data_IF_563753411174
#
_entry.id   IF_563753411174
#
_cell.length_a   1.000
_cell.length_b   1.000
_cell.length_c   1.000
_cell.angle_alpha   90.00
_cell.angle_beta   90.00
_cell.angle_gamma   90.00
#
_symmetry.space_group_name_H-M   'P 1'
#
loop_
_entity.id
_entity.type
_entity.pdbx_description
1 polymer ?
#
# COMPACT_ATOMS: atom_id res chain seq x y z
N UNK A 1 -26.15 -8.74 -22.16
CA UNK A 1 -26.76 -9.80 -22.26
C UNK A 1 -27.27 -9.83 -23.61
N UNK A 2 -26.83 -10.98 -24.49
CA UNK A 2 -27.35 -11.20 -25.59
C UNK A 2 -29.06 -11.45 -25.56
N UNK A 3 -29.49 -11.37 -26.68
CA UNK A 3 -31.14 -11.52 -26.91
C UNK A 3 -31.73 -13.04 -26.46
N UNK A 4 -30.64 -13.98 -25.83
CA UNK A 4 -30.63 -14.87 -25.27
C UNK A 4 -30.27 -15.29 -23.91
N UNK A 5 -29.86 -13.85 -23.13
CA UNK A 5 -29.52 -13.83 -22.18
C UNK A 5 -27.55 -14.60 -21.67
N UNK A 6 -27.41 -14.47 -22.35
CA UNK A 6 -25.82 -14.99 -22.18
C UNK A 6 -25.06 -13.66 -21.84
N UNK A 7 -24.15 -13.39 -21.31
CA UNK A 7 -23.05 -13.16 -21.11
C UNK A 7 -22.16 -12.82 -22.17
N UNK A 8 -22.68 -11.40 -22.76
CA UNK A 8 -21.61 -11.05 -23.98
C UNK A 8 -20.25 -10.61 -23.86
N UNK A 9 -19.83 -10.81 -22.85
CA UNK A 9 -18.21 -10.36 -22.25
C UNK A 9 -18.01 -11.02 -21.17
N UNK A 10 -17.58 -12.17 -20.99
CA UNK A 10 -17.45 -13.61 -20.02
C UNK A 10 -16.42 -12.96 -19.28
N UNK A 11 -15.16 -11.82 -19.73
CA UNK A 11 -14.08 -11.24 -18.74
C UNK A 11 -14.70 -10.33 -17.93
N UNK A 12 -15.54 -9.56 -18.62
CA UNK A 12 -16.02 -8.13 -18.20
C UNK A 12 -17.06 -8.73 -16.58
N UNK A 13 -18.27 -9.78 -17.41
CA UNK A 13 -18.69 -10.27 -15.81
C UNK A 13 -18.35 -11.35 -14.75
N UNK A 14 -16.68 -11.68 -14.77
CA UNK A 14 -15.65 -12.35 -14.32
C UNK A 14 -14.85 -11.35 -13.49
N UNK A 15 -14.68 -10.20 -14.09
CA UNK A 15 -13.78 -8.46 -13.08
C UNK A 15 -15.47 -8.44 -12.66
N UNK A 16 -16.57 -8.38 -12.90
CA UNK A 16 -17.77 -7.74 -11.89
C UNK A 16 -17.82 -8.68 -10.76
N UNK A 17 -18.23 -9.80 -11.05
CA UNK A 17 -18.03 -10.48 -10.05
C UNK A 17 -17.16 -11.14 -8.76
N UNK A 18 -16.12 -11.56 -9.33
CA UNK A 18 -14.77 -10.95 -8.24
C UNK A 18 -15.19 -9.70 -7.70
N UNK A 19 -14.74 -8.86 -8.25
CA UNK A 19 -15.01 -7.84 -7.52
C UNK A 19 -16.00 -7.53 -6.52
N UNK A 20 -17.55 -8.09 -7.03
CA UNK A 20 -18.30 -8.30 -6.07
C UNK A 20 -18.52 -8.69 -4.56
N UNK A 21 -17.91 -9.92 -5.31
CA UNK A 21 -17.52 -10.71 -4.12
C UNK A 21 -16.64 -10.30 -3.37
N UNK A 22 -15.65 -9.77 -3.78
CA UNK A 22 -14.70 -8.84 -2.90
C UNK A 22 -15.37 -7.82 -2.00
N UNK A 23 -15.63 -6.64 -2.63
CA UNK A 23 -16.01 -6.12 -1.78
C UNK A 23 -17.41 -6.56 -1.15
N UNK A 24 -18.49 -7.23 -0.96
CA UNK A 24 -19.58 -7.92 -0.06
C UNK A 24 -18.41 -8.42 0.98
N UNK A 25 -17.53 -9.27 1.31
CA UNK A 25 -16.48 -9.42 1.96
C UNK A 25 -15.61 -8.61 2.89
N UNK A 26 -15.63 -7.16 2.16
CA UNK A 26 -14.91 -5.80 2.56
C UNK A 26 -15.85 -5.81 3.81
N UNK A 27 -17.35 -4.98 3.50
CA UNK A 27 -18.51 -4.67 3.72
C UNK A 27 -18.67 -5.14 5.22
N UNK A 28 -18.31 -6.90 5.18
CA UNK A 28 -18.40 -8.01 5.93
C UNK A 28 -17.13 -7.76 6.77
N UNK A 29 -16.05 -7.39 6.68
CA UNK A 29 -15.11 -7.19 7.75
C UNK A 29 -14.01 -7.84 7.47
N UNK A 30 -14.16 -8.63 6.18
CA UNK A 30 -13.43 -9.92 5.56
C UNK A 30 -12.39 -9.56 5.16
N UNK A 31 -11.08 -10.57 5.17
CA UNK A 31 -10.41 -10.44 4.06
C UNK A 31 -10.45 -11.60 3.26
N UNK A 32 -10.00 -11.33 1.76
CA UNK A 32 -10.14 -12.31 0.39
C UNK A 32 -8.63 -12.47 -0.15
N UNK A 33 -8.59 -13.89 0.04
CA UNK A 33 -7.44 -14.61 -0.87
C UNK A 33 -7.98 -14.90 -2.45
N UNK A 34 -6.94 -14.37 -3.17
CA UNK A 34 -6.73 -15.29 -4.60
C UNK A 34 -6.13 -16.23 -4.17
N UNK A 35 -6.74 -17.52 -4.72
CA UNK A 35 -6.29 -18.57 -4.48
C UNK A 35 -5.50 -19.64 -5.91
N UNK A 36 -4.90 -20.02 -5.33
CA UNK A 36 -3.81 -21.48 -6.51
C UNK A 36 -4.05 -20.23 -7.83
N UNK A 37 -3.36 -19.87 -7.91
CA UNK A 37 -3.22 -18.50 -9.37
C UNK A 37 -3.12 -19.87 -10.37
N UNK A 38 -2.45 -21.00 -10.83
CA UNK A 38 -1.99 -21.75 -12.02
C UNK A 38 -3.27 -22.60 -11.74
N UNK A 39 -4.09 -23.05 -10.89
CA UNK A 39 -5.44 -23.75 -10.76
C UNK A 39 -5.11 -25.08 -9.92
N UNK A 40 -5.67 -26.10 -10.26
CA UNK A 40 -5.98 -26.93 -8.99
C UNK A 40 -4.74 -28.47 -9.73
N UNK A 41 -4.51 -28.14 -10.77
CA UNK A 41 -3.99 -29.94 -11.55
C UNK A 41 -4.24 -30.93 -11.69
N UNK A 42 -5.90 -30.50 -11.74
CA UNK A 42 -6.68 -31.78 -12.58
C UNK A 42 -6.98 -31.46 -13.69
N UNK A 43 -7.05 -32.17 -14.35
CA UNK A 43 -7.59 -32.38 -16.26
C UNK A 43 -8.64 -31.06 -15.99
N UNK A 44 -9.62 -30.96 -14.76
CA UNK A 44 -10.96 -29.75 -15.23
C UNK A 44 -10.37 -28.95 -15.58
N UNK A 45 -9.07 -28.13 -15.53
CA UNK A 45 -8.90 -26.49 -15.88
C UNK A 45 -7.61 -26.37 -16.02
N UNK A 46 -7.39 -26.23 -17.42
CA UNK A 46 -5.96 -26.09 -17.83
C UNK A 46 -5.08 -24.89 -16.85
N UNK A 47 -3.96 -24.98 -17.03
CA UNK A 47 -3.27 -24.08 -16.59
C UNK A 47 -3.11 -23.19 -17.34
N UNK A 48 -3.85 -21.78 -16.53
CA UNK A 48 -3.16 -20.35 -17.65
C UNK A 48 -1.87 -20.33 -17.95
N UNK A 49 -1.22 -19.67 -18.97
CA UNK A 49 -0.62 -18.86 -19.64
C UNK A 49 0.21 -17.87 -18.35
N UNK A 50 1.31 -17.94 -17.96
CA UNK A 50 2.11 -17.11 -16.78
C UNK A 50 1.90 -15.67 -16.97
N UNK A 51 1.78 -15.36 -18.32
CA UNK A 51 1.64 -14.06 -18.28
C UNK A 51 0.78 -13.36 -18.73
N UNK A 52 -0.60 -13.73 -19.25
CA UNK A 52 -1.53 -14.01 -19.43
C UNK A 52 -2.44 -13.43 -18.04
N UNK A 53 -2.21 -14.58 -17.48
CA UNK A 53 -2.37 -14.55 -15.77
C UNK A 53 -2.01 -13.25 -15.32
N UNK A 54 -0.47 -13.04 -15.55
CA UNK A 54 0.03 -11.72 -14.67
C UNK A 54 -0.77 -10.32 -15.02
N UNK A 55 -0.89 -10.57 -16.60
CA UNK A 55 -1.42 -9.15 -17.02
C UNK A 55 -3.15 -9.21 -16.92
N UNK A 56 -3.41 -10.13 -16.45
CA UNK A 56 -4.94 -10.03 -15.91
C UNK A 56 -4.81 -9.38 -14.48
N UNK A 57 -4.00 -10.32 -13.95
CA UNK A 57 -4.27 -9.84 -12.13
C UNK A 57 -3.31 -8.33 -12.09
N UNK A 58 -2.56 -7.79 -13.19
CA UNK A 58 -2.35 -6.24 -12.90
C UNK A 58 -3.12 -5.35 -13.13
N UNK A 59 -4.02 -5.46 -14.67
CA UNK A 59 -4.89 -4.94 -15.21
C UNK A 59 -5.90 -4.80 -14.20
N UNK A 60 -6.55 -6.16 -13.46
CA UNK A 60 -7.89 -5.99 -12.34
C UNK A 60 -6.85 -5.41 -11.10
N UNK A 61 -5.57 -5.27 -10.70
CA UNK A 61 -5.48 -5.40 -9.68
C UNK A 61 -5.85 -6.19 -8.15
N UNK A 62 -5.07 -7.36 -9.01
CA UNK A 62 -5.85 -8.99 -8.42
C UNK A 62 -7.29 -8.87 -8.32
N UNK A 63 -8.20 -8.08 -8.87
CA UNK A 63 -9.93 -8.00 -8.57
C UNK A 63 -10.43 -7.24 -7.18
N UNK A 64 -9.46 -6.59 -6.69
CA UNK A 64 -9.04 -6.06 -5.21
C UNK A 64 -9.03 -7.18 -3.93
N UNK A 65 -8.62 -8.50 -4.50
CA UNK A 65 -8.24 -9.29 -3.22
C UNK A 65 -6.75 -8.85 -2.75
N UNK A 66 -7.11 -9.18 -0.87
CA UNK A 66 -6.10 -8.68 -0.04
C UNK A 66 -4.83 -9.43 -0.10
N UNK A 67 -4.82 -10.60 -0.63
CA UNK A 67 -4.26 -12.16 -0.31
C UNK A 67 -4.15 -12.53 -1.33
N UNK A 68 -2.56 -13.00 -1.85
CA UNK A 68 -2.20 -13.85 -2.70
C UNK A 68 -1.72 -15.00 -2.26
N UNK A 69 -2.60 -16.54 -2.56
CA UNK A 69 -1.86 -17.64 -2.36
C UNK A 69 -0.56 -17.80 -3.18
N UNK A 70 0.77 -17.51 -2.41
CA UNK A 70 2.48 -17.93 -3.13
C UNK A 70 2.49 -18.92 -2.87
N UNK A 71 2.36 -19.41 -1.41
CA UNK A 71 3.21 -20.50 -1.11
C UNK A 71 2.68 -21.86 -0.73
N UNK A 72 2.85 -22.58 -2.24
CA UNK A 72 2.53 -23.64 -2.70
C UNK A 72 4.15 -24.15 -3.04
N UNK A 73 4.75 -25.48 -2.58
CA UNK A 73 5.66 -26.23 -3.10
C UNK A 73 5.61 -26.81 -4.87
N UNK A 74 4.41 -26.93 -5.03
CA UNK A 74 3.73 -27.14 -6.49
C UNK A 74 2.02 -27.55 -6.61
N UNK A 75 1.91 -26.56 -7.61
CA UNK A 75 0.25 -26.74 -7.77
C UNK A 75 0.15 -25.53 -8.98
N UNK A 76 -0.35 -26.33 -10.24
CA UNK A 76 -0.08 -25.80 -11.96
C UNK A 76 1.10 -26.32 -11.67
N UNK A 77 1.59 -25.00 -11.28
CA UNK A 77 3.30 -24.75 -11.60
C UNK A 77 3.86 -24.89 -10.09
N UNK A 78 5.46 -24.84 -10.17
CA UNK A 78 6.18 -24.98 -8.90
C UNK A 78 6.33 -23.22 -8.27
N UNK A 79 7.02 -23.30 -6.84
CA UNK A 79 6.90 -22.19 -6.29
C UNK A 79 7.88 -21.24 -6.62
N UNK A 80 8.71 -21.52 -7.84
CA UNK A 80 9.67 -20.13 -8.28
C UNK A 80 8.05 -18.75 -9.18
N UNK A 81 7.49 -19.85 -9.73
CA UNK A 81 6.28 -19.33 -10.46
C UNK A 81 5.29 -18.54 -9.69
N UNK A 82 5.29 -18.96 -8.77
CA UNK A 82 4.25 -18.15 -7.79
C UNK A 82 4.82 -17.06 -7.20
N UNK A 83 6.51 -16.79 -6.58
CA UNK A 83 7.10 -16.19 -6.22
C UNK A 83 7.55 -14.72 -7.27
N UNK A 84 7.74 -15.08 -8.83
CA UNK A 84 7.51 -14.21 -9.80
C UNK A 84 6.60 -13.50 -10.01
N UNK A 85 5.10 -14.36 -10.54
CA UNK A 85 3.71 -13.77 -10.16
C UNK A 85 3.43 -12.46 -8.98
N UNK A 86 3.92 -12.96 -7.56
CA UNK A 86 3.60 -12.14 -6.76
C UNK A 86 4.87 -10.99 -6.81
N UNK A 87 6.09 -11.13 -7.59
CA UNK A 87 7.01 -9.84 -7.66
C UNK A 87 6.53 -9.27 -9.09
N UNK A 88 6.25 -9.47 -9.89
CA UNK A 88 5.44 -8.61 -11.00
C UNK A 88 4.40 -8.08 -10.49
N UNK A 89 3.06 -8.54 -9.29
CA UNK A 89 2.30 -7.69 -9.09
C UNK A 89 2.16 -6.62 -7.81
N UNK A 90 3.48 -6.93 -6.96
CA UNK A 90 4.20 -5.95 -6.64
C UNK A 90 4.86 -4.83 -7.16
N UNK A 91 5.72 -5.67 -8.10
CA UNK A 91 6.51 -4.17 -8.89
C UNK A 91 5.47 -3.19 -10.00
N UNK A 92 4.27 -3.59 -9.92
CA UNK A 92 3.22 -2.96 -10.56
C UNK A 92 2.70 -1.97 -10.00
N UNK A 93 3.07 -2.01 -8.89
CA UNK A 93 1.80 -1.11 -7.59
C UNK A 93 1.29 -1.64 -7.05
N UNK A 94 0.96 -3.13 -7.38
CA UNK A 94 -0.45 -3.87 -6.83
C UNK A 94 0.33 -4.58 -5.50
N UNK A 95 -0.02 -3.91 -4.16
CA UNK A 95 1.17 -4.14 -2.96
C UNK A 95 -0.36 -5.37 -2.23
N UNK A 96 -0.07 -6.69 -2.86
CA UNK A 96 -1.07 -7.71 -2.37
C UNK A 96 0.13 -8.71 -1.74
N UNK A 97 -0.96 -8.84 -0.28
CA UNK A 97 0.06 -9.80 0.72
C UNK A 97 0.43 -11.04 0.22
N UNK A 98 1.43 -12.33 0.44
CA UNK A 98 1.62 -13.39 -0.11
C UNK A 98 1.59 -14.31 1.57
N UNK A 99 0.27 -15.28 1.10
CA UNK A 99 0.39 -16.27 2.19
C UNK A 99 0.75 -17.53 1.66
N UNK A 100 0.59 -18.47 2.62
CA UNK A 100 1.20 -19.96 2.54
C UNK A 100 0.46 -21.10 2.71
N UNK A 101 -0.14 -22.03 2.48
CA UNK A 101 -1.52 -22.98 2.55
C UNK A 101 -1.23 -24.55 1.92
N UNK A 102 -2.12 -25.19 3.01
CA UNK A 102 -1.66 -26.34 3.00
C UNK A 102 -2.62 -27.10 1.43
N UNK A 103 -3.83 -26.37 1.36
CA UNK A 103 -4.75 -27.16 0.80
C UNK A 103 -5.69 -28.26 1.35
N UNK A 104 -5.49 -28.61 2.04
CA UNK A 104 -5.70 -29.92 2.84
C UNK A 104 -7.36 -30.47 2.39
N UNK A 105 -7.65 -30.93 1.62
CA UNK A 105 -8.96 -32.03 1.81
C UNK A 105 -9.40 -33.15 2.97
N UNK A 106 -8.05 -33.21 3.84
CA UNK A 106 -7.99 -33.87 5.08
C UNK A 106 -7.91 -35.33 4.31
N UNK A 107 -8.02 -36.80 5.65
CA UNK A 107 -7.99 -38.05 5.15
C UNK A 107 -6.54 -38.13 5.25
N UNK A 108 -6.08 -39.32 4.85
CA UNK A 108 -4.28 -40.21 5.28
C UNK A 108 -4.15 -39.67 4.20
N UNK A 109 -4.30 -39.64 2.68
CA UNK A 109 -3.79 -39.85 1.43
C UNK A 109 -4.07 -37.92 1.26
N UNK A 110 -4.46 -37.00 1.38
CA UNK A 110 -5.02 -35.49 1.38
C UNK A 110 -4.46 -34.60 3.01
N UNK A 111 -3.36 -35.24 3.63
CA UNK A 111 -3.34 -34.35 5.11
C UNK A 111 -1.70 -33.70 4.57
N UNK A 112 -1.89 -32.61 4.73
CA UNK A 112 -0.49 -31.21 5.00
C UNK A 112 0.64 -32.12 5.70
N UNK A 113 0.23 -33.16 6.65
CA UNK A 113 1.99 -33.51 7.45
C UNK A 113 2.20 -34.45 6.26
N UNK A 114 1.35 -35.23 5.24
CA UNK A 114 1.97 -36.09 4.27
C UNK A 114 2.20 -35.83 3.10
N UNK A 115 1.74 -34.58 2.67
CA UNK A 115 1.54 -34.18 1.25
C UNK A 115 2.73 -33.09 1.24
N UNK A 116 3.25 -33.08 0.09
CA UNK A 116 4.63 -31.85 -0.47
C UNK A 116 3.79 -31.06 0.13
N UNK A 117 2.49 -30.25 0.25
CA UNK A 117 2.15 -28.78 -0.07
C UNK A 117 1.49 -28.91 1.94
N UNK A 118 2.76 -28.38 2.12
CA UNK A 118 2.92 -28.22 4.11
C UNK A 118 3.30 -26.54 4.69
N UNK A 119 2.58 -25.61 3.40
CA UNK A 119 2.94 -24.68 3.49
C UNK A 119 1.82 -23.84 4.59
N UNK A 120 2.42 -22.86 5.80
CA UNK A 120 1.61 -22.32 6.72
C UNK A 120 1.69 -21.07 6.26
N UNK A 121 0.62 -19.85 7.15
CA UNK A 121 1.01 -18.66 7.03
C UNK A 121 0.84 -18.03 8.74
N UNK A 122 2.32 -17.58 9.38
CA UNK A 122 2.18 -17.55 10.65
C UNK A 122 1.41 -15.80 10.80
N UNK A 123 1.04 -15.60 11.76
CA UNK A 123 0.49 -14.58 12.25
C UNK A 123 1.24 -13.82 13.10
N UNK A 124 1.60 -12.56 13.10
CA UNK A 124 2.52 -11.79 14.16
C UNK A 124 0.87 -10.43 14.71
N UNK A 125 0.01 -11.25 15.85
CA UNK A 125 -0.63 -10.71 16.21
C UNK A 125 -0.63 -10.62 18.02
N UNK A 126 -1.52 -9.57 18.17
CA UNK A 126 -1.73 -9.50 19.87
C UNK A 126 -2.01 -10.43 20.15
N UNK A 127 -2.84 -11.78 19.96
CA UNK A 127 -3.14 -12.61 20.92
C UNK A 127 -3.36 -13.64 19.80
N UNK A 128 -3.82 -14.87 20.21
CA UNK A 128 -4.66 -15.81 19.35
C UNK A 128 -6.45 -15.77 18.97
N UNK A 129 -6.77 -14.34 19.63
CA UNK A 129 -8.06 -14.13 19.62
C UNK A 129 -8.24 -14.13 17.76
N UNK A 130 -9.63 -14.39 17.67
CA UNK A 130 -9.97 -13.89 16.20
C UNK A 130 -9.75 -12.48 15.52
N UNK A 131 -9.72 -11.44 16.30
CA UNK A 131 -9.86 -10.22 16.20
C UNK A 131 -8.74 -9.72 15.30
N UNK A 132 -7.93 -10.17 16.84
CA UNK A 132 -6.13 -9.89 16.54
C UNK A 132 -5.49 -10.76 16.02
N UNK A 133 -5.91 -11.32 15.56
CA UNK A 133 -5.56 -12.57 14.24
C UNK A 133 -5.90 -12.27 13.09
N UNK A 134 -7.21 -11.29 12.75
CA UNK A 134 -7.68 -10.45 11.30
C UNK A 134 -7.12 -9.69 11.82
N UNK A 135 -6.93 -8.76 12.61
CA UNK A 135 -5.55 -6.93 12.54
C UNK A 135 -4.42 -7.41 11.96
N UNK A 136 -3.98 -8.60 12.54
CA UNK A 136 -2.24 -9.00 12.36
C UNK A 136 -2.46 -9.62 10.55
N UNK A 137 -3.10 -9.98 10.30
CA UNK A 137 -3.16 -10.45 8.79
C UNK A 137 -3.58 -9.33 8.20
N UNK A 138 -4.80 -8.57 8.48
CA UNK A 138 -5.03 -7.62 8.00
C UNK A 138 -4.05 -6.42 8.13
N UNK A 139 -3.12 -6.11 8.41
CA UNK A 139 -1.91 -5.46 8.77
C UNK A 139 -0.77 -5.79 7.85
N UNK A 140 -0.91 -7.32 7.67
CA UNK A 140 0.34 -7.94 6.86
C UNK A 140 1.37 -8.28 7.72
N UNK A 141 1.41 -8.10 8.64
CA UNK A 141 2.22 -8.65 9.62
C UNK A 141 2.02 -10.18 9.70
N UNK A 142 2.70 -10.69 8.71
CA UNK A 142 2.47 -12.07 8.71
C UNK A 142 3.74 -12.96 7.17
N UNK A 143 3.91 -14.08 7.86
CA UNK A 143 5.04 -14.53 7.06
C UNK A 143 4.95 -15.91 6.76
N UNK A 144 5.00 -16.94 5.52
CA UNK A 144 4.59 -17.97 5.38
C UNK A 144 6.05 -19.06 4.82
N UNK A 145 5.28 -20.07 4.85
CA UNK A 145 6.44 -21.42 4.66
C UNK A 145 6.09 -22.71 5.33
N UNK A 146 7.57 -23.50 5.58
CA UNK A 146 7.40 -24.84 5.75
C UNK A 146 7.28 -24.98 7.16
N UNK A 147 6.51 -25.69 7.60
CA UNK A 147 6.44 -25.91 9.30
C UNK A 147 6.77 -27.03 9.60
N UNK A 148 7.14 -27.52 8.35
CA UNK A 148 8.17 -28.81 9.04
C UNK A 148 9.72 -28.54 8.84
N UNK A 149 10.11 -27.12 8.69
CA UNK A 149 11.43 -27.45 8.08
C UNK A 149 11.63 -25.67 8.82
N UNK A 150 10.76 -25.05 9.37
CA UNK A 150 10.82 -23.53 9.73
C UNK A 150 9.57 -23.66 11.30
N UNK A 151 9.78 -23.42 12.70
CA UNK A 151 9.08 -23.24 13.51
C UNK A 151 10.19 -22.24 13.93
N UNK A 152 10.31 -20.78 13.98
CA UNK A 152 10.84 -19.71 14.33
C UNK A 152 10.20 -18.36 13.96
N UNK A 153 10.92 -17.11 14.07
CA UNK A 153 10.30 -16.02 14.02
C UNK A 153 11.22 -15.22 12.77
N UNK A 154 10.02 -14.69 12.15
CA UNK A 154 10.75 -13.57 11.09
C UNK A 154 10.13 -12.52 10.68
N UNK A 155 10.89 -11.51 10.71
CA UNK A 155 10.28 -9.96 10.94
C UNK A 155 11.54 -9.33 9.98
N UNK A 156 10.29 -8.16 9.24
CA UNK A 156 11.68 -6.96 8.97
C UNK A 156 11.05 -5.42 8.83
N UNK A 157 11.71 -4.29 8.91
CA UNK A 157 11.14 -3.00 8.77
C UNK A 157 11.91 -2.45 8.73
N UNK A 158 12.00 -0.77 8.90
CA UNK A 158 12.71 -0.02 8.48
C UNK A 158 13.05 0.79 10.44
N UNK A 159 13.98 1.30 10.13
CA UNK A 159 14.53 1.97 11.73
C UNK A 159 13.14 3.07 11.97
N UNK A 160 12.47 3.51 10.98
CA UNK A 160 11.55 4.33 11.29
C UNK A 160 10.22 4.00 11.56
N UNK A 161 10.19 2.27 11.85
CA UNK A 161 8.69 1.60 12.01
C UNK A 161 8.15 1.34 11.59
N UNK A 162 8.29 1.33 10.27
CA UNK A 162 7.41 0.37 9.07
C UNK A 162 8.17 -0.68 9.22
N UNK A 163 7.07 -1.86 8.93
CA UNK A 163 6.86 -3.26 9.21
C UNK A 163 6.57 -3.85 8.28
N UNK A 164 6.93 -5.05 7.90
CA UNK A 164 6.34 -6.10 6.70
C UNK A 164 4.89 -6.18 6.79
N UNK A 165 4.24 -6.07 5.61
CA UNK A 165 3.07 -5.61 5.31
C UNK A 165 2.68 -3.88 5.08
N UNK A 166 3.61 -3.09 5.35
CA UNK A 166 3.59 -1.91 5.18
C UNK A 166 3.07 -1.26 3.84
N UNK A 167 2.24 -0.28 3.63
CA UNK A 167 2.85 0.23 2.42
C UNK A 167 2.70 1.79 2.13
N UNK A 168 3.58 2.54 2.13
CA UNK A 168 4.26 3.86 2.21
C UNK A 168 4.17 4.55 1.13
N UNK A 169 3.66 5.78 1.32
CA UNK A 169 3.55 6.49 -0.04
C UNK A 169 5.04 7.66 0.56
N UNK A 170 5.73 7.37 -0.54
CA UNK A 170 7.32 8.54 -0.45
C UNK A 170 7.73 9.05 -1.24
N UNK A 171 8.60 10.14 -1.21
CA UNK A 171 9.67 11.25 -1.86
C UNK A 171 11.19 10.59 -1.42
N UNK A 172 11.35 9.80 -0.75
CA UNK A 172 12.53 9.10 -0.40
C UNK A 172 13.19 8.48 -1.66
N UNK A 173 14.35 8.59 -2.11
CA UNK A 173 15.47 7.76 -3.17
C UNK A 173 15.89 6.60 -2.30
N UNK A 174 15.60 6.36 -0.71
CA UNK A 174 16.26 4.72 -0.24
C UNK A 174 15.19 5.17 1.10
N UNK A 175 15.38 3.76 1.29
CA UNK A 175 14.69 2.91 2.78
C UNK A 175 16.14 2.02 3.43
N UNK A 176 16.50 2.19 4.72
CA UNK A 176 17.21 1.06 5.55
C UNK A 176 16.17 0.56 6.13
N UNK A 177 16.35 -0.95 6.04
CA UNK A 177 15.66 -2.34 6.04
C UNK A 177 15.92 -3.14 6.76
N UNK A 178 15.74 -3.26 8.24
CA UNK A 178 16.23 -4.19 9.26
C UNK A 178 15.63 -5.68 9.02
N UNK A 179 16.14 -6.84 8.67
CA UNK A 179 15.61 -8.10 8.55
C UNK A 179 16.08 -9.34 9.81
N UNK A 180 15.16 -9.64 9.84
CA UNK A 180 15.52 -10.82 11.36
C UNK A 180 14.71 -11.50 11.06
N UNK A 181 15.59 -13.00 11.19
CA UNK A 181 15.06 -14.75 11.23
C UNK A 181 15.56 -14.97 13.00
N UNK A 182 14.84 -15.75 13.20
CA UNK A 182 15.08 -16.73 14.57
C UNK A 182 14.40 -18.08 14.00
N UNK A 183 15.56 -19.47 14.46
CA UNK A 183 14.76 -20.76 14.21
C UNK A 183 15.80 -21.50 13.06
N UNK A 184 16.93 -21.01 12.90
CA UNK A 184 17.51 -21.45 11.75
C UNK A 184 18.52 -22.53 11.85
N UNK A 185 18.87 -22.80 10.86
CA UNK A 185 19.98 -24.07 11.18
C UNK A 185 21.06 -23.16 10.60
N UNK A 186 22.47 -24.22 10.92
CA UNK A 186 23.73 -23.70 10.38
C UNK A 186 23.79 -24.50 8.40
N UNK A 187 24.17 -23.53 7.87
CA UNK A 187 23.96 -24.05 6.20
C UNK A 187 22.54 -23.64 5.55
N UNK A 188 21.37 -23.00 6.23
CA UNK A 188 20.51 -22.19 5.77
C UNK A 188 20.98 -20.87 5.05
N UNK A 189 20.07 -20.38 3.80
CA UNK A 189 21.06 -19.48 3.78
C UNK A 189 19.43 -18.80 3.00
N UNK A 190 19.98 -17.06 3.67
CA UNK A 190 18.77 -16.27 3.64
C UNK A 190 19.45 -15.36 2.23
N UNK A 191 18.53 -14.95 1.79
CA UNK A 191 18.07 -14.03 0.46
C UNK A 191 17.08 -12.99 0.54
N UNK A 192 18.09 -11.65 0.41
CA UNK A 192 17.24 -10.55 0.77
C UNK A 192 16.79 -9.89 -0.58
N UNK A 193 15.55 -9.55 -0.92
CA UNK A 193 15.10 -9.54 -2.25
C UNK A 193 14.20 -8.23 -2.65
N UNK A 194 15.03 -7.40 -3.46
CA UNK A 194 14.87 -5.49 -3.44
C UNK A 194 13.90 -6.19 -5.31
N UNK A 195 12.86 -5.45 -5.23
CA UNK A 195 11.67 -5.49 -6.42
C UNK A 195 12.23 -6.56 -7.37
N UNK A 196 11.96 -7.72 -6.64
CA UNK A 196 12.19 -9.01 -7.91
C UNK A 196 13.97 -9.15 -7.97
N UNK A 197 13.81 -8.59 -7.17
CA UNK A 197 15.64 -9.00 -7.49
C UNK A 197 16.85 -9.33 -6.44
N UNK A 198 17.34 -10.24 -6.22
CA UNK A 198 18.35 -10.96 -4.80
C UNK A 198 19.26 -9.59 -4.84
N UNK A 199 19.71 -9.00 -3.73
CA UNK A 199 20.32 -7.97 -3.68
C UNK A 199 21.29 -8.54 -2.63
N UNK A 200 21.36 -9.46 -1.56
CA UNK A 200 22.02 -10.36 -0.77
C UNK A 200 21.58 -11.70 -0.55
N UNK A 201 22.56 -12.45 -0.58
CA UNK A 201 22.45 -14.24 -0.08
C UNK A 201 23.53 -14.25 0.79
N UNK A 202 23.24 -15.05 2.34
CA UNK A 202 23.97 -15.43 3.19
C UNK A 202 24.32 -16.53 3.52
N UNK A 203 24.57 -17.26 3.62
CA UNK A 203 24.73 -18.60 4.38
C UNK A 203 24.93 -18.43 6.15
N UNK A 204 24.10 -18.71 6.77
CA UNK A 204 24.10 -18.45 8.39
C UNK A 204 24.33 -19.63 8.44
N UNK A 205 25.36 -19.21 9.90
CA UNK A 205 26.19 -20.17 10.99
C UNK A 205 25.72 -20.60 12.02
N UNK A 206 24.22 -19.80 12.87
CA UNK A 206 23.97 -20.46 14.07
C UNK A 206 22.27 -20.18 13.76
N UNK A 207 21.67 -20.07 14.81
CA UNK A 207 20.02 -19.98 14.38
C UNK A 207 19.28 -18.63 14.56
N UNK A 208 20.17 -18.08 14.42
CA UNK A 208 19.74 -16.30 14.27
C UNK A 208 20.29 -15.62 13.41
N UNK A 209 19.62 -14.98 12.48
CA UNK A 209 19.98 -13.90 11.62
C UNK A 209 19.01 -12.49 11.52
N UNK A 210 20.34 -11.71 11.55
CA UNK A 210 20.02 -10.35 11.38
C UNK A 210 20.65 -9.22 11.07
N UNK A 211 20.25 -8.69 9.71
CA UNK A 211 21.23 -7.64 8.83
C UNK A 211 20.63 -6.10 8.84
N UNK A 212 20.61 -5.42 8.00
CA UNK A 212 20.80 -4.28 7.41
C UNK A 212 20.91 -3.83 6.06
N UNK A 213 19.34 -3.85 5.23
CA UNK A 213 19.62 -3.20 3.54
C UNK A 213 19.47 -2.11 3.29
N UNK A 214 19.73 -1.37 2.60
CA UNK A 214 19.85 -0.37 2.27
C UNK A 214 18.96 -0.86 0.55
N UNK A 215 17.46 -0.44 0.80
CA UNK A 215 16.48 -0.41 -0.74
C UNK A 215 17.01 0.92 -1.03
N UNK A 216 17.06 1.06 -2.63
CA UNK A 216 16.63 2.00 -3.41
C UNK A 216 15.36 2.03 -4.08
N UNK A 217 14.79 3.55 -4.09
CA UNK A 217 13.80 3.78 -4.51
C UNK A 217 13.56 4.48 -5.70
N UNK A 218 13.41 4.06 -6.84
CA UNK A 218 13.47 4.67 -8.20
C UNK A 218 12.05 5.35 -8.23
N UNK A 219 11.96 6.83 -8.17
CA UNK A 219 10.94 7.34 -8.45
C UNK A 219 9.80 7.22 -9.68
N UNK A 220 10.79 6.67 -10.53
CA UNK A 220 10.19 6.57 -11.66
C UNK A 220 9.40 4.74 -12.01
N UNK A 221 9.61 4.14 -11.19
CA UNK A 221 9.18 3.00 -10.75
C UNK A 221 7.82 2.73 -10.21
N UNK A 222 6.62 1.76 -10.38
CA UNK A 222 5.54 1.80 -9.81
C UNK A 222 5.32 1.30 -8.10
N UNK A 223 6.19 0.87 -7.86
CA UNK A 223 6.95 0.98 -6.56
C UNK A 223 8.71 0.29 -6.47
N UNK A 224 8.74 0.51 -5.30
CA UNK A 224 9.95 -0.55 -4.51
C UNK A 224 9.28 -1.04 -3.65
N UNK A 225 9.84 -2.41 -3.35
CA UNK A 225 9.99 -3.40 -2.04
C UNK A 225 10.79 -4.45 -1.92
N UNK A 226 11.00 -4.72 -0.43
CA UNK A 226 11.85 -5.42 -0.02
C UNK A 226 11.30 -6.74 0.72
N UNK A 227 11.78 -7.97 0.40
CA UNK A 227 10.82 -9.12 1.18
C UNK A 227 12.79 -9.91 0.91
N UNK A 228 12.40 -10.97 2.32
CA UNK A 228 13.54 -11.91 2.98
C UNK A 228 12.67 -13.47 2.42
N UNK A 229 13.77 -14.30 1.95
CA UNK A 229 13.20 -15.94 2.12
C UNK A 229 14.42 -16.70 2.67
N UNK A 230 14.22 -17.72 2.82
CA UNK A 230 15.23 -18.55 3.88
C UNK A 230 14.97 -20.02 2.58
N UNK A 231 16.22 -20.43 3.10
CA UNK A 231 16.00 -21.68 1.79
C UNK A 231 17.44 -22.98 2.81
N UNK A 232 17.18 -24.02 3.16
CA UNK A 232 17.65 -24.97 3.54
C UNK A 232 19.10 -25.17 2.88
N UNK A 233 20.32 -25.92 3.73
CA UNK A 233 21.52 -26.38 3.18
C UNK A 233 21.56 -27.13 1.82
N UNK A 234 19.95 -27.56 1.62
CA UNK A 234 19.53 -28.58 0.15
C UNK A 234 19.01 -27.75 -1.09
N UNK A 235 18.63 -26.52 -0.48
CA UNK A 235 18.15 -25.72 -1.55
C UNK A 235 16.59 -25.51 -1.42
N UNK A 236 16.38 -26.48 -0.28
CA UNK A 236 14.73 -26.05 -0.32
C UNK A 236 14.01 -24.90 0.42
N UNK A 237 13.77 -24.84 -0.29
CA UNK A 237 12.53 -23.29 0.21
C UNK A 237 11.93 -23.64 2.17
N UNK A 238 11.94 -22.41 2.93
CA UNK A 238 11.67 -22.59 3.88
C UNK A 238 10.40 -21.49 4.40
N UNK A 239 10.70 -20.33 4.52
CA UNK A 239 9.79 -19.30 4.95
C UNK A 239 9.88 -18.24 3.93
N UNK A 240 9.41 -17.23 3.97
CA UNK A 240 9.37 -16.14 3.02
C UNK A 240 8.66 -14.87 3.86
N UNK A 241 8.65 -13.66 3.93
CA UNK A 241 8.25 -12.72 4.51
C UNK A 241 7.58 -11.65 3.85
N UNK A 242 6.71 -11.25 4.55
CA UNK A 242 5.38 -10.33 3.24
C UNK A 242 6.82 -8.94 3.08
N UNK A 243 6.54 -8.13 1.86
CA UNK A 243 7.05 -7.03 2.24
C UNK A 243 7.11 -5.70 2.72
N UNK A 244 8.22 -4.57 3.10
CA UNK A 244 7.59 -3.29 2.90
C UNK A 244 7.62 -2.95 1.45
N UNK A 245 6.22 -2.08 1.21
CA UNK A 245 6.39 -1.84 -0.06
C UNK A 245 6.59 -0.25 -0.35
N UNK A 246 6.97 0.66 -0.69
CA UNK A 246 7.65 2.39 -1.13
C UNK A 246 6.48 2.28 -2.55
N UNK A 247 5.42 3.59 -2.56
CA UNK A 247 5.41 4.11 -3.75
C UNK A 247 5.49 5.61 -3.79
N UNK A 248 6.31 5.98 -5.09
CA UNK A 248 6.47 7.31 -5.19
C UNK A 248 4.84 8.16 -5.76
N UNK A 249 3.74 7.52 -5.67
CA UNK A 249 2.29 8.00 -6.09
C UNK A 249 1.32 6.82 -5.56
N UNK A 250 0.73 7.92 -4.64
CA UNK A 250 -1.20 7.51 -3.89
C UNK A 250 -1.44 6.52 -5.06
N UNK A 251 -2.08 5.70 -4.73
CA UNK A 251 -2.91 4.91 -5.36
C UNK A 251 -3.99 5.67 -5.35
N UNK A 252 -5.09 5.01 -6.83
CA UNK A 252 -6.06 6.07 -7.20
C UNK A 252 -7.50 5.74 -6.08
N UNK A 253 -6.98 4.31 -5.48
CA UNK A 253 -7.84 3.86 -4.58
C UNK A 253 -7.60 4.72 -2.94
N UNK A 254 -6.33 5.25 -2.97
CA UNK A 254 -6.16 5.40 -1.91
C UNK A 254 -5.30 4.66 -1.03
N UNK A 255 -4.79 5.03 0.05
CA UNK A 255 -4.10 3.85 1.45
C UNK A 255 -4.89 3.57 2.38
N UNK A 256 -5.30 2.41 2.77
CA UNK A 256 -6.14 2.21 4.00
C UNK A 256 -5.19 2.38 5.28
N UNK A 257 -6.05 2.87 6.57
CA UNK A 257 -4.56 2.61 7.77
C UNK A 257 -3.57 1.43 8.22
N UNK A 258 -4.84 0.25 7.83
CA UNK A 258 -4.57 -0.81 8.72
C UNK A 258 -2.78 -1.25 8.20
N UNK A 259 -2.48 -0.60 6.66
CA UNK A 259 -1.12 -0.89 5.89
C UNK A 259 -0.13 0.41 5.60
N UNK A 260 -1.31 1.07 4.89
CA UNK A 260 -1.18 2.89 5.08
C UNK A 260 0.25 3.35 5.81
N UNK A 261 0.99 4.12 4.86
CA UNK A 261 1.71 5.16 5.51
C UNK A 261 2.38 6.20 4.54
N UNK A 262 2.61 7.70 5.14
CA UNK A 262 3.37 8.68 4.18
C UNK A 262 4.86 8.80 4.81
N UNK A 263 5.71 9.04 3.96
CA UNK A 263 6.84 10.29 4.47
C UNK A 263 7.60 10.55 3.49
N UNK A 264 6.95 12.21 3.23
CA UNK A 264 6.85 12.87 2.17
C UNK A 264 7.07 14.51 2.74
N UNK A 265 8.44 14.81 1.90
CA UNK A 265 8.62 16.07 2.53
C UNK A 265 9.26 16.25 3.91
N UNK A 266 9.10 15.39 4.61
CA UNK A 266 10.37 15.13 5.67
C UNK A 266 8.61 14.82 6.94
N UNK A 267 7.48 15.05 6.47
CA UNK A 267 6.36 14.79 7.18
C UNK A 267 6.28 13.11 7.29
N UNK A 268 5.97 12.33 8.37
CA UNK A 268 6.04 11.20 8.44
C UNK A 268 4.68 10.33 9.02
N UNK A 269 4.09 10.17 8.54
CA UNK A 269 2.88 9.56 9.20
C UNK A 269 3.10 8.26 10.63
N UNK A 270 3.08 8.30 11.62
CA UNK A 270 3.53 7.50 12.74
C UNK A 270 2.34 6.17 12.92
N UNK A 271 1.38 6.96 13.02
CA UNK A 271 0.25 6.69 13.34
C UNK A 271 -0.78 6.63 12.28
N UNK A 272 -1.68 6.05 11.81
CA UNK A 272 -2.92 6.30 10.94
C UNK A 272 -4.04 5.08 11.39
N UNK A 273 -4.98 5.49 12.21
CA UNK A 273 -6.10 4.54 13.13
C UNK A 273 -7.11 4.86 12.08
N UNK A 274 -8.20 4.41 11.99
CA UNK A 274 -9.83 4.31 11.24
C UNK A 274 -9.44 5.84 10.19
N UNK A 275 -8.83 4.93 9.24
CA UNK A 275 -8.21 6.91 8.31
C UNK A 275 -8.11 6.06 6.77
N UNK A 276 -8.65 6.68 5.53
CA UNK A 276 -8.02 6.12 4.85
C UNK A 276 -7.23 7.72 3.81
N UNK A 277 -5.91 7.87 3.72
CA UNK A 277 -5.69 8.54 2.55
C UNK A 277 -5.92 8.74 0.71
N UNK A 278 -7.08 9.45 0.81
CA UNK A 278 -7.70 9.48 -0.82
C UNK A 278 -6.82 9.94 -1.43
N UNK A 279 -6.42 10.97 -1.38
CA UNK A 279 -5.40 11.70 -1.57
C UNK A 279 -4.42 12.94 -1.24
N UNK A 280 -3.44 13.51 -1.87
CA UNK A 280 -2.49 14.35 -1.40
C UNK A 280 -1.90 15.22 -2.34
N UNK A 281 -1.51 16.07 -1.53
CA UNK A 281 -0.47 17.30 -2.64
C UNK A 281 0.45 17.80 -2.13
N UNK A 282 1.79 18.21 -2.63
CA UNK A 282 3.14 18.34 -2.32
C UNK A 282 3.50 19.58 -3.09
N UNK A 283 3.81 20.68 -2.41
CA UNK A 283 4.44 21.90 -2.97
C UNK A 283 5.75 22.20 -2.25
N UNK A 284 6.59 21.83 -3.63
CA UNK A 284 8.07 22.58 -3.42
C UNK A 284 8.64 23.81 -3.89
N UNK A 285 8.58 24.51 -2.55
CA UNK A 285 9.22 26.08 -2.85
C UNK A 285 10.26 26.33 -1.37
N UNK A 286 11.29 25.62 -1.43
CA UNK A 286 12.67 25.90 -0.68
C UNK A 286 12.34 25.61 0.50
N UNK A 287 12.78 26.09 1.74
CA UNK A 287 12.25 25.82 3.28
C UNK A 287 10.92 25.89 3.66
N UNK A 288 10.34 26.21 2.90
CA UNK A 288 9.16 26.93 3.06
C UNK A 288 7.75 25.48 2.68
N UNK A 289 8.09 24.02 3.00
CA UNK A 289 7.31 23.03 2.14
C UNK A 289 6.05 23.13 3.02
N UNK A 290 4.95 22.54 2.09
CA UNK A 290 3.49 22.74 2.15
C UNK A 290 3.23 21.00 1.89
N UNK A 291 2.41 20.42 2.94
CA UNK A 291 1.96 19.28 2.53
C UNK A 291 0.06 19.48 2.84
N UNK A 292 -0.98 18.83 2.37
CA UNK A 292 -1.60 18.87 2.18
C UNK A 292 -2.12 17.40 1.75
N UNK A 293 -2.90 16.80 2.43
CA UNK A 293 -3.33 15.29 3.00
C UNK A 293 -5.13 15.31 2.66
N UNK A 294 -5.36 14.66 1.91
CA UNK A 294 -7.04 14.43 2.06
C UNK A 294 -7.46 13.00 2.53
N UNK A 295 -7.93 13.31 3.72
CA UNK A 295 -8.36 12.13 4.47
C UNK A 295 -9.89 11.97 5.01
N UNK A 296 -10.34 10.68 5.07
CA UNK A 296 -11.75 10.09 5.30
C UNK A 296 -11.76 9.61 6.24
N UNK A 297 -12.44 9.71 7.31
CA UNK A 297 -12.27 8.61 8.42
C UNK A 297 -13.70 7.69 8.11
N UNK A 298 -12.67 6.71 8.50
CA UNK A 298 -13.31 5.24 8.66
C UNK A 298 -13.45 4.54 9.72
N UNK A 299 -13.92 5.31 10.81
CA UNK A 299 -14.17 4.38 12.24
C UNK A 299 -15.18 4.81 12.55
N UNK A 300 -15.82 3.86 13.31
CA UNK A 300 -17.57 3.49 13.87
C UNK A 300 -17.49 4.85 14.25
N UNK A 301 -18.75 4.89 14.07
CA UNK A 301 -19.86 6.18 15.07
C UNK A 301 -19.50 5.92 16.08
N UNK A 302 -18.82 6.95 16.67
CA UNK A 302 -18.51 7.15 18.38
C UNK A 302 -17.29 7.14 18.90
N UNK A 303 -16.38 6.67 18.02
CA UNK A 303 -14.94 6.62 17.85
C UNK A 303 -14.66 8.11 16.81
N UNK A 304 -13.69 8.61 17.09
CA UNK A 304 -13.08 9.67 16.21
C UNK A 304 -11.36 8.46 15.73
N UNK A 305 -10.82 9.08 14.65
CA UNK A 305 -10.07 8.42 14.25
C UNK A 305 -8.51 9.14 14.53
N UNK A 306 -7.32 8.61 14.62
CA UNK A 306 -6.16 9.16 14.89
C UNK A 306 -5.41 9.39 13.68
N UNK A 307 -4.32 10.25 14.00
CA UNK A 307 -3.54 10.65 13.16
C UNK A 307 -2.42 11.11 13.87
N UNK A 308 -1.13 10.72 13.82
CA UNK A 308 0.51 11.24 14.65
C UNK A 308 1.44 11.47 13.48
N UNK A 309 1.79 12.53 13.39
CA UNK A 309 2.54 12.51 11.86
C UNK A 309 4.07 13.55 13.04
N UNK A 310 5.09 13.22 12.51
CA UNK A 310 6.20 13.11 12.68
C UNK A 310 6.83 14.45 11.62
N UNK A 311 7.60 15.55 12.58
CA UNK A 311 8.03 16.52 11.25
C UNK A 311 9.62 17.06 12.05
N UNK A 312 10.36 15.89 12.83
CA UNK A 312 11.36 16.08 13.13
C UNK A 312 12.59 15.74 11.94
N UNK A 313 12.41 15.80 10.57
CA UNK A 313 13.32 15.83 9.75
C UNK A 313 13.33 17.44 9.46
N UNK A 314 12.02 18.31 9.87
CA UNK A 314 12.21 20.10 9.49
C UNK A 314 13.10 20.56 10.65
N UNK A 315 13.21 19.80 11.76
CA UNK A 315 13.67 20.69 13.23
C UNK A 315 13.06 21.36 14.08
N UNK A 316 12.16 21.56 13.37
CA UNK A 316 10.68 22.05 14.28
C UNK A 316 9.48 21.95 13.47
N UNK A 317 8.38 22.04 14.28
CA UNK A 317 7.17 22.03 14.03
C UNK A 317 6.83 22.96 12.82
N UNK A 318 5.80 22.65 12.04
CA UNK A 318 4.94 23.66 10.74
C UNK A 318 4.44 24.77 11.58
N UNK A 319 4.48 25.97 10.69
CA UNK A 319 4.10 27.30 11.29
C UNK A 319 2.77 27.05 11.27
N UNK A 320 1.95 26.06 10.88
CA UNK A 320 0.32 26.08 10.52
C UNK A 320 0.27 24.67 10.29
N UNK A 321 -1.19 24.69 11.18
CA UNK A 321 -2.05 23.44 10.67
C UNK A 321 -3.25 23.41 10.82
N UNK A 322 -3.56 23.43 9.68
CA UNK A 322 -5.39 23.52 9.03
C UNK A 322 -5.91 22.28 8.67
N UNK A 323 -7.42 22.27 9.14
CA UNK A 323 -8.13 21.71 8.41
C UNK A 323 -9.35 22.25 7.91
N UNK A 324 -9.68 21.35 6.52
CA UNK A 324 -11.06 21.77 6.10
C UNK A 324 -12.41 20.33 6.33
N UNK A 325 -12.91 20.63 6.08
CA UNK A 325 -13.95 19.18 5.85
C UNK A 325 -13.71 18.34 7.28
N UNK A 326 -12.49 18.62 7.93
CA UNK A 326 -12.35 17.52 9.39
C UNK A 326 -12.67 18.44 10.32
N UNK A 327 -12.79 17.61 11.94
CA UNK A 327 -13.13 18.08 12.66
C UNK A 327 -11.97 17.10 14.00
N UNK A 328 -11.12 17.48 14.74
CA UNK A 328 -10.14 16.58 15.91
C UNK A 328 -9.59 17.71 16.87
N UNK A 329 -9.47 17.58 17.48
CA UNK A 329 -8.43 17.97 18.88
C UNK A 329 -6.89 17.80 18.21
N UNK A 330 -6.51 19.08 17.96
CA UNK A 330 -5.00 18.94 17.34
C UNK A 330 -3.89 19.33 18.77
N UNK A 331 -3.41 18.11 19.21
CA UNK A 331 -1.90 18.76 20.21
C UNK A 331 -0.66 18.23 19.18
N UNK A 332 0.21 18.93 19.76
CA UNK A 332 1.60 18.94 19.17
C UNK A 332 2.36 18.94 20.57
N UNK A 333 3.77 18.38 20.25
CA UNK A 333 4.67 17.98 21.47
C UNK A 333 6.00 18.68 20.39
N UNK A 334 6.97 19.44 21.10
CA UNK A 334 8.08 20.64 20.46
C UNK A 334 9.15 19.67 20.89
N UNK A 335 8.98 19.21 21.64
CA UNK A 335 10.16 18.36 21.86
C UNK A 335 10.14 17.08 21.06
N UNK A 336 9.80 16.30 20.81
CA UNK A 336 9.47 15.16 20.06
C UNK A 336 9.26 15.61 18.48
N UNK A 337 8.88 16.88 18.21
CA UNK A 337 8.13 17.37 17.06
C UNK A 337 7.14 16.79 16.34
N UNK A 338 6.35 16.31 17.05
CA UNK A 338 5.18 15.43 16.86
C UNK A 338 3.79 16.39 16.94
N UNK A 339 2.59 15.81 16.09
CA UNK A 339 1.70 16.61 15.81
C UNK A 339 0.77 15.10 15.74
N UNK A 340 -0.19 15.71 16.83
CA UNK A 340 -1.13 14.31 16.99
C UNK A 340 -2.77 15.18 16.67
N UNK A 341 -3.40 14.43 16.03
CA UNK A 341 -4.94 14.65 15.84
C UNK A 341 -6.09 13.36 16.38
N UNK A 342 -6.62 13.44 17.48
CA UNK A 342 -7.23 12.73 17.93
C UNK A 342 -8.93 13.28 17.95
N UNK A 343 -9.41 12.23 17.71
CA UNK A 343 -11.20 12.36 17.63
C UNK A 343 -11.27 12.36 16.70
N UNK A 344 -10.48 12.63 15.42
CA UNK A 344 -10.64 13.17 13.83
C UNK A 344 -12.26 12.41 13.48
N UNK A 345 -12.85 13.37 13.25
CA UNK A 345 -14.11 12.88 11.76
C UNK A 345 -13.96 13.90 10.65
N UNK A 346 -14.93 13.09 9.76
CA UNK A 346 -15.38 13.94 8.93
C UNK A 346 -14.85 13.58 7.53
N UNK A 347 -14.46 14.34 6.48
CA UNK A 347 -13.40 14.05 5.26
C UNK A 347 -13.34 15.54 4.94
N UNK A 348 -12.15 15.25 4.48
CA UNK A 348 -11.27 16.87 4.20
C UNK A 348 -9.83 17.02 3.95
N UNK A 349 -9.33 17.65 4.17
CA UNK A 349 -8.32 18.22 4.24
C UNK A 349 -7.01 18.25 5.50
N UNK A 350 -6.00 18.06 5.81
CA UNK A 350 -5.16 18.14 6.91
C UNK A 350 -4.01 19.20 6.29
N UNK A 351 -4.11 20.07 6.02
CA UNK A 351 -2.66 21.15 5.51
C UNK A 351 -1.40 21.19 6.92
N UNK A 352 0.00 20.99 6.23
CA UNK A 352 0.96 21.33 6.72
C UNK A 352 1.91 21.82 6.12
N UNK A 353 1.72 23.68 6.63
CA UNK A 353 2.34 24.40 6.40
C UNK A 353 4.03 25.16 7.05
N UNK A 354 4.71 25.53 6.50
CA UNK A 354 5.94 26.14 7.11
C UNK A 354 5.77 27.21 6.20
N UNK A 355 4.85 27.66 5.35
CA UNK A 355 4.93 29.07 4.92
C UNK A 355 3.49 29.72 4.24
N UNK A 356 3.66 30.47 3.00
CA UNK A 356 2.38 30.85 2.32
C UNK A 356 1.43 30.51 2.16
N UNK A 357 0.30 30.66 1.92
CA UNK A 357 -1.55 30.49 1.92
C UNK A 357 -1.27 29.99 0.31
N UNK A 358 -2.15 28.66 0.09
CA UNK A 358 -2.79 28.09 -1.02
C UNK A 358 -2.82 28.92 -2.32
N UNK A 359 -2.20 28.81 -3.00
CA UNK A 359 -3.13 29.69 -4.48
C UNK A 359 -4.18 28.64 -4.40
N UNK A 360 -5.47 28.99 -4.59
CA UNK A 360 -6.53 28.18 -4.36
C UNK A 360 -7.04 27.22 -5.29
N UNK A 361 -6.48 27.64 -6.90
CA UNK A 361 -6.66 27.39 -7.92
C UNK A 361 -5.31 26.55 -8.46
N UNK A 362 -4.30 26.21 -8.22
CA UNK A 362 -4.03 25.61 -8.78
C UNK A 362 -4.36 23.98 -8.09
N UNK A 363 -4.17 23.52 -8.95
CA UNK A 363 -5.00 22.09 -8.50
C UNK A 363 -4.22 21.29 -9.52
N UNK A 364 -2.56 21.27 -10.11
CA UNK A 364 -1.77 20.05 -10.08
C UNK A 364 -0.55 20.21 -8.86
N UNK A 365 -0.66 21.54 -8.16
CA UNK A 365 0.12 21.65 -6.96
C UNK A 365 1.17 22.11 -7.31
N UNK A 366 1.73 22.81 -8.04
CA UNK A 366 2.88 23.28 -8.73
C UNK A 366 3.36 24.86 -8.52
N UNK A 367 2.62 24.93 -7.80
CA UNK A 367 2.63 26.54 -7.25
C UNK A 367 2.22 27.71 -8.76
N UNK A 368 1.89 27.08 -9.71
CA UNK A 368 1.69 28.19 -10.74
C UNK A 368 0.03 27.69 -11.25
N UNK A 369 -1.04 28.27 -11.72
CA UNK A 369 -1.89 28.81 -12.41
C UNK A 369 -1.59 28.37 -13.93
N UNK A 370 -1.53 27.26 -14.58
CA UNK A 370 -1.33 27.29 -15.84
C UNK A 370 -1.75 25.77 -16.64
N UNK A 371 -1.51 25.85 -17.78
CA UNK A 371 -1.82 24.72 -18.65
C UNK A 371 -1.73 23.40 -17.87
N UNK A 372 -1.10 22.62 -16.92
CA UNK A 372 -0.97 22.16 -15.94
C UNK A 372 -2.45 21.16 -15.23
N UNK A 373 -2.51 22.33 -14.78
CA UNK A 373 -4.17 22.24 -13.89
C UNK A 373 -5.35 22.65 -14.92
N UNK A 374 -5.03 23.03 -16.13
CA UNK A 374 -6.16 22.88 -16.84
C UNK A 374 -6.22 21.57 -17.17
N UNK A 375 -4.88 20.61 -17.83
CA UNK A 375 -4.72 19.47 -18.07
C UNK A 375 -5.86 18.45 -17.17
N UNK A 376 -5.50 18.74 -16.10
CA UNK A 376 -5.98 17.78 -14.81
C UNK A 376 -7.49 17.94 -14.71
N UNK A 377 -8.11 18.85 -14.56
CA UNK A 377 -9.61 19.33 -15.05
C UNK A 377 -9.89 18.53 -16.02
N UNK A 378 -9.15 19.18 -17.18
CA UNK A 378 -10.37 18.58 -18.70
C UNK A 378 -9.94 16.80 -18.38
N UNK A 379 -8.94 16.39 -18.07
CA UNK A 379 -8.95 14.55 -17.71
C UNK A 379 -10.03 14.21 -16.20
N UNK A 380 -10.11 14.93 -15.89
CA UNK A 380 -10.97 14.46 -14.36
C UNK A 380 -12.31 15.02 -14.68
N UNK A 381 -12.65 15.33 -16.03
CA UNK A 381 -14.17 16.23 -16.15
C UNK A 381 -15.39 15.26 -15.95
N UNK A 382 -16.02 15.66 -15.02
CA UNK A 382 -17.30 14.77 -14.86
C UNK A 382 -17.11 13.76 -13.88
N UNK A 383 -15.78 13.57 -13.28
CA UNK A 383 -15.64 12.65 -12.11
C UNK A 383 -15.94 13.18 -10.68
N UNK A 384 -16.35 12.37 -10.17
CA UNK A 384 -16.69 12.60 -8.39
C UNK A 384 -15.50 12.52 -7.78
N UNK A 385 -15.09 13.29 -7.00
CA UNK A 385 -14.10 14.26 -6.58
C UNK A 385 -14.50 14.14 -4.95
N UNK A 386 -13.59 14.18 -3.58
CA UNK A 386 -13.66 14.72 -2.83
C UNK A 386 -13.51 16.37 -2.85
N UNK A 387 -14.37 17.05 -2.18
CA UNK A 387 -14.30 18.56 -1.92
C UNK A 387 -13.09 18.97 -2.37
N UNK A 388 -11.99 20.26 -3.18
CA UNK A 388 -11.24 20.50 -3.38
C UNK A 388 -9.99 19.99 -4.10
N UNK A 389 -10.30 18.91 -4.66
CA UNK A 389 -9.24 18.03 -5.19
C UNK A 389 -9.55 17.37 -6.68
N UNK A 390 -8.42 16.74 -7.27
CA UNK A 390 -7.88 16.40 -8.49
C UNK A 390 -9.13 16.81 -9.37
N UNK A 391 -8.77 18.28 -9.46
CA UNK A 391 -9.68 18.89 -10.36
C UNK A 391 -11.15 19.25 -10.04
N UNK A 392 -11.56 19.08 -8.93
CA UNK A 392 -12.54 19.70 -8.04
C UNK A 392 -12.46 21.26 -6.93
N UNK A 393 -11.64 21.94 -7.67
CA UNK A 393 -11.32 23.61 -6.88
C UNK A 393 -12.58 23.87 -6.18
N UNK A 394 -13.54 23.91 -6.83
CA UNK A 394 -14.60 24.64 -6.04
C UNK A 394 -15.45 23.78 -5.33
N UNK A 395 -14.97 22.62 -4.83
CA UNK A 395 -15.66 21.74 -3.75
C UNK A 395 -16.75 21.50 -3.54
N UNK A 396 -17.53 21.48 -4.58
CA UNK A 396 -18.96 20.91 -5.16
C UNK A 396 -18.85 19.41 -5.00
N UNK A 397 -17.86 18.53 -4.98
CA UNK A 397 -18.07 17.32 -5.30
C UNK A 397 -17.55 16.73 -6.78
N UNK A 398 -17.71 17.44 -7.55
CA UNK A 398 -17.49 17.18 -9.28
C UNK A 398 -16.74 18.11 -9.98
N UNK A 399 -15.78 17.24 -10.49
CA UNK A 399 -15.01 18.33 -11.66
C UNK A 399 -15.74 18.36 -12.88
N UNK A 400 -16.47 20.00 -12.90
CA UNK A 400 -17.14 20.59 -13.93
C UNK A 400 -16.54 21.77 -14.41
N UNK A 401 -17.73 22.46 -15.09
CA UNK A 401 -17.42 24.01 -15.76
C UNK A 401 -17.06 25.16 -14.23
N UNK A 402 -17.71 25.14 -13.35
CA UNK A 402 -17.26 25.31 -11.40
C UNK A 402 -15.88 25.44 -11.58
N UNK A 403 -14.94 24.01 -11.60
CA UNK A 403 -13.31 24.69 -11.58
C UNK A 403 -12.93 24.97 -12.71
N UNK A 404 -13.12 24.37 -14.09
CA UNK A 404 -12.86 25.29 -15.31
C UNK A 404 -12.73 26.56 -15.09
N UNK A 405 -13.68 27.34 -14.90
CA UNK A 405 -14.07 29.24 -14.42
C UNK A 405 -12.96 29.09 -13.14
N UNK A 406 -12.71 28.46 -12.35
CA UNK A 406 -11.85 28.73 -10.84
C UNK A 406 -10.57 29.29 -11.98
N UNK A 407 -9.98 27.69 -12.53
CA UNK A 407 -8.51 27.65 -13.32
C UNK A 407 -8.26 28.89 -14.03
N UNK A 408 -9.49 29.13 -14.84
CA UNK A 408 -9.52 30.31 -16.56
C UNK A 408 -9.60 31.64 -15.50
N UNK A 409 -10.23 31.74 -14.20
CA UNK A 409 -10.25 33.09 -13.81
C UNK A 409 -8.65 33.31 -13.05
N UNK A 410 -7.63 32.43 -12.60
CA UNK A 410 -6.43 32.56 -12.02
C UNK A 410 -5.41 32.55 -13.07
N UNK A 411 -5.34 32.50 -14.23
CA UNK A 411 -4.96 32.19 -15.06
C UNK A 411 -3.22 32.68 -15.42
N UNK A 412 -2.12 32.22 -15.26
CA UNK A 412 -0.60 32.96 -14.91
C UNK A 412 -0.51 33.61 -13.95
N UNK A 413 -1.23 33.73 -12.22
CA UNK A 413 -0.68 33.92 -11.57
C UNK A 413 0.18 32.92 -10.47
N UNK A 414 0.82 33.30 -10.08
CA UNK A 414 1.88 32.74 -9.78
C UNK A 414 1.71 33.49 -7.62
N UNK A 415 2.39 31.95 -6.69
CA UNK A 415 1.58 32.29 -5.73
C UNK A 415 2.53 33.15 -4.98
N UNK A 416 2.71 34.32 -4.97
CA UNK A 416 3.82 34.72 -4.14
C UNK A 416 4.06 36.63 -5.17
N UNK A 417 3.19 36.97 -4.66
CA UNK A 417 3.61 38.61 -4.80
C UNK A 417 2.10 39.26 -4.87
N UNK A 418 1.89 40.65 -3.76
CA UNK A 418 0.99 41.24 -3.74
C UNK A 418 0.79 41.77 -5.08
N UNK A 419 -0.35 42.04 -5.63
CA UNK A 419 -1.12 42.67 -7.09
C UNK A 419 -0.60 44.07 -6.95
N UNK A 420 0.83 44.16 -7.52
CA UNK A 420 1.06 45.36 -8.03
C UNK A 420 1.96 45.37 -9.54
N UNK A 421 1.21 45.76 -10.00
CA UNK A 421 1.97 45.97 -11.92
C UNK A 421 1.28 45.43 -12.94
N UNK A 422 0.26 46.01 -13.28
CA UNK A 422 -0.88 46.03 -15.03
C UNK A 422 -0.11 45.57 -15.85
N UNK A 423 -1.59 44.71 -15.92
CA UNK A 423 -2.33 44.43 -17.04
C UNK A 423 -1.59 45.26 -18.51
N UNK A 424 -0.60 44.36 -19.77
CA UNK A 424 -0.46 44.89 -20.93
C UNK A 424 -1.07 43.59 -21.40
#
# INVERSE_FOLDING_TARGET
ADANGWVENANALLNHSARRTVQIAHEAGALVSFNHAWGTSNELLPIPDPEAQRDLLVQTRAFGADILEVGYRQRGLDLDAFLWLWDELLASGTAILGNGVSDTHGGNADNWRNTPNNFVTWILAASTAHGDLLDGLRRGRVFFGDLTLFDGHADHGTADGWRMGSIVVTDRASAEISTVFDGLASGDTVRIIATGVPVSSEVVTGSSFATVTELVIDPGAPSAYLRAEVYGADGTAKVFTNPVVFLPVLPSAGLAHHRGGFDLRGYRSLVLDHLRLIDLCIFDQGPDARLDLVLETTAPAGQGATVVIDASAHGRLPEMVTLNGLAAVITTDAEALTITLTDLVGSGTLTLSDGLPRCPLDANCDNLVNFFDLELILTQWGQPTPNGYAGDLSGDGFVNFADLNEVLEAWGEGCGGTATGSRQ
#
